data_IF_047916160942
#
_entry.id   IF_047916160942
#
_cell.length_a   1.000
_cell.length_b   1.000
_cell.length_c   1.000
_cell.angle_alpha   90.00
_cell.angle_beta   90.00
_cell.angle_gamma   90.00
#
_symmetry.space_group_name_H-M   'P 1'
#
loop_
_entity.id
_entity.type
_entity.pdbx_description
1 polymer ?
#
# COMPACT_ATOMS: atom_id res chain seq x y z
N UNK A 1 7.98 8.49 -3.65
CA UNK A 1 8.26 6.58 -2.95
C UNK A 1 7.06 6.33 -3.40
N UNK A 2 7.49 4.71 -4.29
CA UNK A 2 6.32 3.34 -4.06
C UNK A 2 7.20 2.63 -3.24
N UNK A 3 6.48 2.15 -2.52
CA UNK A 3 6.29 0.56 -1.98
C UNK A 3 4.92 -0.44 -2.45
N UNK A 4 5.85 -1.86 -2.39
CA UNK A 4 5.30 -2.51 -3.21
C UNK A 4 5.84 -3.99 -2.31
N UNK A 5 4.83 -5.04 -2.11
CA UNK A 5 5.99 -6.32 -1.59
C UNK A 5 4.31 -7.24 -2.07
N UNK A 6 5.20 -8.39 -2.51
CA UNK A 6 4.26 -9.67 -2.54
C UNK A 6 4.10 -10.44 -1.40
N UNK A 7 2.92 -9.73 -0.58
CA UNK A 7 2.63 -9.88 0.73
C UNK A 7 0.94 -9.90 1.08
N UNK A 8 -0.13 -10.66 1.12
CA UNK A 8 -1.07 -9.97 2.05
C UNK A 8 -1.26 -10.27 3.39
N UNK A 9 -0.41 -10.05 4.55
CA UNK A 9 -0.20 -9.94 5.47
C UNK A 9 -0.01 -8.33 6.06
N UNK A 10 -0.34 -7.36 6.79
CA UNK A 10 -0.35 -6.43 7.01
C UNK A 10 0.79 -5.59 7.80
N UNK A 11 1.55 -6.52 8.43
CA UNK A 11 2.95 -6.44 8.97
C UNK A 11 3.75 -5.75 8.14
N UNK A 12 3.97 -6.45 6.76
CA UNK A 12 4.42 -6.48 5.69
C UNK A 12 4.16 -5.40 4.72
N UNK A 13 2.79 -4.91 4.63
CA UNK A 13 1.93 -4.03 4.02
C UNK A 13 1.70 -2.75 4.40
N UNK A 14 -0.04 -2.56 4.75
CA UNK A 14 -0.27 -1.63 5.19
C UNK A 14 0.31 -1.22 6.51
N UNK A 15 0.53 -1.88 7.34
CA UNK A 15 1.23 -1.51 8.82
C UNK A 15 2.90 -0.89 8.11
N UNK A 16 3.69 -1.46 7.98
CA UNK A 16 4.53 -0.75 7.59
C UNK A 16 4.68 0.49 6.89
N UNK A 17 3.84 0.70 5.81
CA UNK A 17 3.19 2.50 5.19
C UNK A 17 2.77 3.33 6.58
N UNK A 18 2.11 2.53 7.29
CA UNK A 18 1.19 3.48 8.20
C UNK A 18 2.24 4.08 9.71
N UNK A 19 3.58 2.96 10.19
CA UNK A 19 4.71 3.60 10.35
C UNK A 19 5.61 4.39 10.09
N UNK A 20 5.94 4.11 8.82
CA UNK A 20 6.87 4.65 8.01
C UNK A 20 6.41 6.55 8.29
N UNK A 21 5.14 6.31 7.85
CA UNK A 21 3.89 8.25 7.84
C UNK A 21 4.06 8.61 9.17
N UNK A 22 4.06 7.86 10.32
CA UNK A 22 3.75 8.02 11.84
C UNK A 22 5.29 8.69 11.99
N UNK A 23 6.22 8.63 11.30
CA UNK A 23 7.82 8.75 11.21
C UNK A 23 8.58 9.63 10.96
N UNK A 24 7.74 9.81 9.61
CA UNK A 24 7.76 10.78 8.38
C UNK A 24 6.69 11.70 7.91
N UNK A 25 7.19 13.32 8.54
CA UNK A 25 5.71 13.80 8.55
C UNK A 25 6.02 14.69 6.95
N UNK A 26 7.09 14.39 6.24
CA UNK A 26 7.53 15.41 5.01
C UNK A 26 6.17 14.31 4.07
N UNK A 27 5.57 13.16 4.18
CA UNK A 27 5.18 12.67 3.28
C UNK A 27 3.95 12.09 3.95
N UNK A 28 2.70 12.07 2.44
CA UNK A 28 1.62 11.75 2.42
C UNK A 28 1.19 10.35 1.93
N UNK A 29 0.17 9.25 2.02
CA UNK A 29 -0.18 8.57 0.77
C UNK A 29 -0.95 9.72 0.10
N UNK A 30 -1.08 8.93 -1.40
CA UNK A 30 -1.76 9.14 -2.34
C UNK A 30 -2.99 8.68 -2.51
N UNK A 31 -4.19 9.26 -2.75
CA UNK A 31 -5.54 8.22 -2.97
C UNK A 31 -5.64 7.83 -4.17
N UNK A 32 -5.43 8.78 -5.63
CA UNK A 32 -5.68 8.49 -6.25
C UNK A 32 -4.57 7.28 -7.45
N UNK A 33 -5.07 6.08 -6.50
CA UNK A 33 -4.25 4.98 -7.44
C UNK A 33 -5.01 4.74 -8.20
N UNK A 34 -3.88 3.19 -8.92
CA UNK A 34 -4.85 2.29 -9.94
C UNK A 34 -6.01 1.71 -9.50
N UNK A 35 -7.42 1.28 -10.24
CA UNK A 35 -8.24 0.49 -10.53
C UNK A 35 -8.22 -0.92 -9.67
N UNK A 36 -7.32 -1.45 -10.28
CA UNK A 36 -7.57 -2.65 -9.24
C UNK A 36 -7.33 -2.84 -8.09
N UNK A 37 -7.52 -3.90 -7.59
CA UNK A 37 -7.28 -4.32 -5.54
C UNK A 37 -8.33 -3.38 -4.52
N UNK A 38 -8.48 -3.19 -3.55
CA UNK A 38 -9.08 -2.47 -2.70
C UNK A 38 -7.87 -1.68 -1.78
N UNK A 39 -8.59 -1.10 -0.87
CA UNK A 39 -7.64 0.31 -0.02
C UNK A 39 -7.68 -0.81 1.16
N UNK A 40 -6.52 -1.12 1.72
CA UNK A 40 -6.13 -1.40 3.33
C UNK A 40 -5.23 -0.31 3.65
N UNK A 41 -5.54 0.38 4.37
CA UNK A 41 -4.79 1.51 4.95
C UNK A 41 -4.29 2.61 3.94
N UNK A 42 -3.21 2.83 4.12
CA UNK A 42 -2.64 4.29 3.17
C UNK A 42 -1.99 3.92 1.45
N UNK A 43 -2.91 2.47 1.53
CA UNK A 43 -2.38 1.66 -0.05
C UNK A 43 -2.97 0.77 -0.80
N UNK A 44 -3.08 -0.12 -1.56
CA UNK A 44 -4.15 -0.93 -1.70
C UNK A 44 -3.71 -2.41 -1.68
N UNK A 45 -4.85 -3.70 -1.71
CA UNK A 45 -4.18 -4.92 -1.79
C UNK A 45 -5.20 -5.04 -2.56
N UNK A 46 -4.16 -6.05 -3.40
CA UNK A 46 -4.12 -6.85 -4.27
C UNK A 46 -4.59 -8.51 -3.77
N UNK A 47 -5.53 -9.69 -4.57
CA UNK A 47 -5.73 -10.79 -3.83
C UNK A 47 -5.82 -11.69 -4.85
N UNK A 48 -5.51 -12.72 -4.88
CA UNK A 48 -5.66 -13.40 -5.81
C UNK A 48 -6.85 -14.58 -6.31
N UNK A 49 -7.62 -14.68 -5.46
CA UNK A 49 -8.91 -15.12 -5.52
C UNK A 49 -9.69 -14.14 -5.82
N UNK A 50 -9.33 -12.72 -6.02
CA UNK A 50 -10.16 -11.54 -6.44
C UNK A 50 -9.70 -10.70 -7.84
N UNK A 51 -8.52 -10.35 -7.55
CA UNK A 51 -7.79 -9.77 -8.73
C UNK A 51 -7.13 -10.50 -9.56
N UNK A 52 -7.07 -12.29 -10.02
CA UNK A 52 -6.48 -12.92 -10.60
C UNK A 52 -5.33 -13.14 -10.94
N UNK A 53 -4.34 -12.53 -9.79
CA UNK A 53 -2.80 -12.21 -10.06
C UNK A 53 -2.50 -12.64 -8.61
N UNK A 54 -1.14 -12.50 -8.26
CA UNK A 54 -0.23 -12.64 -7.31
C UNK A 54 -0.56 -11.98 -6.06
N UNK A 55 -0.69 -12.11 -4.83
CA UNK A 55 -1.36 -11.57 -3.61
C UNK A 55 -0.22 -10.42 -3.73
N UNK A 56 -0.54 -8.70 -3.60
CA UNK A 56 -0.08 -7.90 -3.80
C UNK A 56 -0.25 -6.80 -2.69
N UNK A 57 0.95 -5.85 -1.77
CA UNK A 57 0.41 -4.65 -1.45
C UNK A 57 1.11 -3.55 -2.01
N UNK A 58 0.38 -1.98 -2.52
CA UNK A 58 1.55 -1.29 -3.37
C UNK A 58 0.67 0.24 -2.43
N UNK A 59 2.08 0.75 -1.97
CA UNK A 59 1.49 2.31 -1.86
C UNK A 59 2.02 3.44 -2.64
N UNK A 60 1.29 4.41 -2.34
CA UNK A 60 2.36 5.65 -3.08
C UNK A 60 2.60 6.84 -2.33
N UNK A 61 3.51 6.99 -1.91
CA UNK A 61 3.77 8.34 -0.98
C UNK A 61 4.58 9.60 -1.71
N UNK A 62 3.72 10.93 -1.51
CA UNK A 62 4.30 11.75 -2.33
C UNK A 62 5.13 12.46 -0.94
N UNK A 63 6.21 13.21 -1.17
CA UNK A 63 6.75 14.07 -0.60
C UNK A 63 6.27 15.45 -0.73
N UNK A 64 6.17 16.69 0.58
CA UNK A 64 6.17 17.75 0.75
C UNK A 64 7.40 18.46 0.02
#
# INVERSE_FOLDING_TARGET
>A
LVYAVCSLLDEEGAGQVTDFLARSPAFRPEKDLFTAGRYRGPGKLLTPARDHMDGFFVARLLRA
#
